data_IF_184829400932
#
_entry.id   IF_184829400932
#
_cell.length_a   1.000
_cell.length_b   1.000
_cell.length_c   1.000
_cell.angle_alpha   90.00
_cell.angle_beta   90.00
_cell.angle_gamma   90.00
#
_symmetry.space_group_name_H-M   'P 1'
#
loop_
_entity.id
_entity.type
_entity.pdbx_description
1 polymer ?
#
# COMPACT_ATOMS: atom_id res chain seq x y z
N UNK A 1 -10.68 -15.84 2.65
CA UNK A 1 -12.19 -15.12 3.19
C UNK A 1 -11.63 -13.53 3.42
N UNK A 2 -12.99 -13.30 3.31
CA UNK A 2 -12.49 -11.44 3.90
C UNK A 2 -13.63 -11.63 5.32
N UNK A 3 -13.24 -10.54 6.03
CA UNK A 3 -14.56 -9.59 7.01
C UNK A 3 -14.10 -8.44 6.60
N UNK A 4 -15.18 -7.55 7.49
CA UNK A 4 -15.35 -6.44 7.51
C UNK A 4 -15.85 -5.52 8.37
N UNK A 5 -15.07 -4.21 8.67
CA UNK A 5 -15.26 -3.57 10.06
C UNK A 5 -15.67 -2.33 8.90
N UNK A 6 -16.56 -1.55 9.37
CA UNK A 6 -17.09 -0.27 9.03
C UNK A 6 -17.17 0.50 10.00
N UNK A 7 -16.92 2.15 10.16
CA UNK A 7 -16.85 3.10 11.05
C UNK A 7 -17.85 4.25 10.32
N UNK A 8 -18.98 4.64 10.54
CA UNK A 8 -19.37 5.73 9.88
C UNK A 8 -20.10 6.93 10.76
N UNK A 9 -19.95 7.93 10.53
CA UNK A 9 -20.72 8.72 11.60
C UNK A 9 -22.32 8.61 12.02
N UNK A 10 -23.03 9.47 12.78
CA UNK A 10 -24.63 8.96 12.93
C UNK A 10 -25.22 9.62 12.13
N UNK A 11 -26.47 8.90 11.55
CA UNK A 11 -26.44 8.53 10.24
C UNK A 11 -27.98 9.58 9.92
N UNK A 12 -28.55 9.67 11.21
CA UNK A 12 -29.32 10.48 11.32
C UNK A 12 -30.94 10.55 10.05
N UNK A 13 -31.10 11.74 9.43
CA UNK A 13 -32.37 11.81 8.85
C UNK A 13 -31.76 12.51 7.12
N UNK A 14 -30.39 12.52 7.43
CA UNK A 14 -29.41 13.40 6.35
C UNK A 14 -29.53 12.25 5.37
N UNK A 15 -30.03 12.33 3.98
CA UNK A 15 -29.73 11.25 2.94
C UNK A 15 -28.23 10.85 2.57
N UNK A 16 -27.54 11.90 2.56
CA UNK A 16 -26.02 11.85 2.46
C UNK A 16 -25.27 11.25 3.03
N UNK A 17 -25.80 11.40 4.51
CA UNK A 17 -25.07 10.47 5.64
C UNK A 17 -25.35 8.71 5.48
N UNK A 18 -26.31 8.48 4.84
CA UNK A 18 -26.96 6.83 4.31
C UNK A 18 -25.99 6.50 3.47
N UNK A 19 -25.91 7.85 1.76
CA UNK A 19 -25.09 7.06 1.12
C UNK A 19 -23.69 6.46 1.29
N UNK A 20 -23.13 6.83 2.13
CA UNK A 20 -21.37 7.35 2.43
C UNK A 20 -21.44 5.39 2.65
N UNK A 21 -22.13 4.87 4.00
CA UNK A 21 -22.21 2.96 4.48
C UNK A 21 -22.16 2.33 3.09
N UNK A 22 -23.51 2.59 1.94
CA UNK A 22 -24.06 2.60 1.11
C UNK A 22 -22.66 2.11 -0.31
N UNK A 23 -21.93 3.15 -0.59
CA UNK A 23 -21.28 3.58 -1.31
C UNK A 23 -20.09 2.69 -1.18
N UNK A 24 -19.95 2.26 0.38
CA UNK A 24 -18.65 1.40 1.03
C UNK A 24 -19.01 0.30 0.78
N UNK A 25 -20.23 -0.66 1.01
CA UNK A 25 -20.96 -1.55 0.59
C UNK A 25 -20.83 -2.07 -0.51
N UNK A 26 -21.66 -0.70 -1.29
CA UNK A 26 -21.08 -1.52 -2.74
C UNK A 26 -19.88 -1.62 -3.50
N UNK A 27 -18.81 -1.08 -3.07
CA UNK A 27 -17.13 -1.34 -3.17
C UNK A 27 -16.49 -2.30 -2.56
N UNK A 28 -17.08 -3.06 -1.23
CA UNK A 28 -16.58 -4.29 -1.09
C UNK A 28 -16.92 -5.23 -1.41
N UNK A 29 -18.92 -5.52 -1.88
CA UNK A 29 -19.33 -6.09 -3.14
C UNK A 29 -18.61 -6.20 -4.35
N UNK A 30 -18.35 -5.34 -5.14
CA UNK A 30 -17.70 -4.86 -6.35
C UNK A 30 -15.82 -5.90 -6.05
N UNK A 31 -15.26 -5.92 -5.04
CA UNK A 31 -14.18 -6.15 -4.70
C UNK A 31 -14.54 -7.69 -4.63
N UNK A 32 -15.18 -8.17 -3.77
CA UNK A 32 -15.65 -9.41 -3.82
C UNK A 32 -16.18 -10.33 -4.89
N UNK A 33 -16.59 -9.71 -5.79
CA UNK A 33 -17.12 -10.36 -6.94
C UNK A 33 -15.45 -10.77 -7.67
N UNK A 34 -15.04 -9.44 -7.85
CA UNK A 34 -13.71 -9.28 -8.53
C UNK A 34 -12.78 -10.32 -8.53
N UNK A 35 -12.71 -10.67 -6.77
CA UNK A 35 -11.50 -11.20 -6.88
C UNK A 35 -11.93 -12.73 -6.55
N UNK A 36 -13.05 -12.86 -6.59
CA UNK A 36 -13.75 -14.52 -6.22
C UNK A 36 -13.48 -14.75 -4.89
N UNK A 37 -13.83 -13.53 -4.14
CA UNK A 37 -13.73 -13.85 -2.49
C UNK A 37 -14.63 -13.92 -1.61
N UNK A 38 -15.31 -14.47 -1.00
CA UNK A 38 -16.39 -14.53 -0.28
C UNK A 38 -15.79 -13.50 1.05
N UNK A 39 -16.95 -12.69 1.46
CA UNK A 39 -17.04 -12.19 3.42
C UNK A 39 -17.77 -13.16 4.02
N UNK A 40 -16.94 -13.82 4.86
CA UNK A 40 -17.25 -14.60 6.30
C UNK A 40 -18.06 -13.89 7.25
N UNK A 41 -18.59 -12.86 8.04
CA UNK A 41 -19.01 -11.75 8.57
C UNK A 41 -18.53 -10.70 8.48
N UNK A 42 -18.94 -9.77 9.28
CA UNK A 42 -18.22 -8.46 9.66
C UNK A 42 -19.22 -7.84 11.32
N UNK A 43 -18.55 -6.30 11.07
CA UNK A 43 -18.93 -5.48 12.00
C UNK A 43 -19.14 -4.25 11.23
N UNK A 44 -20.66 -3.37 11.60
CA UNK A 44 -20.69 -1.71 11.30
C UNK A 44 -20.51 -1.14 12.99
N UNK A 45 -20.65 0.42 12.33
CA UNK A 45 -20.84 1.50 13.57
C UNK A 45 -21.69 2.46 12.78
N UNK A 46 -22.70 3.24 13.16
CA UNK A 46 -23.14 3.88 12.41
C UNK A 46 -23.79 5.49 13.55
N UNK A 47 -22.65 5.34 14.66
CA UNK A 47 -22.31 6.13 15.54
C UNK A 47 -21.26 7.21 16.05
N UNK A 48 -20.48 6.83 14.85
CA UNK A 48 -19.06 7.78 15.62
C UNK A 48 -18.99 8.94 15.46
N UNK A 49 -19.95 9.92 16.22
CA UNK A 49 -20.44 10.89 16.31
C UNK A 49 -20.11 11.68 17.52
N UNK A 50 -19.40 12.41 18.22
CA UNK A 50 -19.47 13.24 19.46
C UNK A 50 -19.44 14.93 19.10
N UNK A 51 -20.02 15.48 20.01
CA UNK A 51 -20.46 16.48 19.64
C UNK A 51 -20.41 17.57 18.15
N UNK A 52 -19.46 18.35 18.00
CA UNK A 52 -19.56 18.60 16.67
C UNK A 52 -18.06 17.98 15.61
N UNK A 53 -17.53 16.14 16.02
CA UNK A 53 -16.79 15.77 15.18
C UNK A 53 -17.76 14.71 14.96
N UNK A 54 -17.09 14.12 13.80
CA UNK A 54 -17.81 13.08 13.24
C UNK A 54 -16.91 12.15 12.50
N UNK A 55 -16.45 10.78 12.96
CA UNK A 55 -15.57 9.52 12.48
C UNK A 55 -15.49 9.99 11.00
N UNK A 56 -14.66 9.91 10.50
CA UNK A 56 -14.15 10.01 8.22
C UNK A 56 -15.04 8.85 8.67
N UNK A 57 -15.19 8.43 6.99
CA UNK A 57 -16.21 7.07 6.43
C UNK A 57 -14.82 6.42 6.65
N UNK A 58 -14.77 4.63 7.07
CA UNK A 58 -13.73 4.03 7.07
C UNK A 58 -14.34 2.48 7.16
N UNK A 59 -13.78 1.62 5.69
CA UNK A 59 -13.97 0.39 5.89
C UNK A 59 -12.41 -0.53 5.83
N UNK A 60 -12.65 -1.32 6.91
CA UNK A 60 -11.60 -1.67 6.92
C UNK A 60 -11.48 -3.18 6.71
N UNK A 61 -11.00 -3.75 5.82
CA UNK A 61 -11.04 -5.32 5.05
C UNK A 61 -10.09 -6.24 5.90
N UNK A 62 -10.23 -7.12 6.07
CA UNK A 62 -9.22 -8.04 6.93
C UNK A 62 -9.32 -9.51 6.10
N UNK A 63 -8.21 -9.70 5.07
CA UNK A 63 -8.33 -11.16 4.78
C UNK A 63 -7.33 -12.11 4.95
N UNK A 64 -8.11 -13.43 5.26
CA UNK A 64 -7.36 -14.66 5.42
C UNK A 64 -6.92 -15.94 4.92
N UNK A 65 -5.92 -16.20 4.71
CA UNK A 65 -5.52 -16.96 3.99
C UNK A 65 -4.71 -18.01 4.44
N UNK A 66 -4.10 -19.32 3.93
CA UNK A 66 -3.18 -20.07 4.52
C UNK A 66 -2.15 -20.29 4.00
N UNK A 67 -0.35 -19.94 4.40
CA UNK A 67 0.32 -19.87 3.60
C UNK A 67 1.93 -20.51 4.39
N UNK A 68 2.99 -20.92 3.58
CA UNK A 68 4.27 -21.91 4.74
C UNK A 68 4.61 -20.07 5.15
N UNK A 69 4.82 -20.51 5.99
CA UNK A 69 5.85 -19.19 6.65
C UNK A 69 7.19 -18.88 6.42
N UNK A 70 7.96 -20.20 5.63
CA UNK A 70 9.12 -20.13 5.12
C UNK A 70 9.28 -19.02 4.01
N UNK A 71 7.91 -18.87 3.45
CA UNK A 71 7.85 -18.97 1.99
C UNK A 71 6.97 -16.78 2.29
N UNK A 72 7.19 -16.61 3.56
CA UNK A 72 6.76 -15.04 3.65
C UNK A 72 7.81 -14.14 3.45
N UNK A 73 7.80 -13.04 2.78
CA UNK A 73 8.69 -11.98 3.06
C UNK A 73 8.02 -10.39 3.29
N UNK A 74 9.04 -10.04 3.91
CA UNK A 74 8.47 -8.61 4.69
C UNK A 74 8.84 -7.65 3.85
N UNK A 75 8.42 -6.38 4.55
CA UNK A 75 8.22 -5.07 3.63
C UNK A 75 10.06 -4.29 3.57
N UNK A 76 10.55 -4.49 4.73
CA UNK A 76 11.78 -3.76 4.44
C UNK A 76 12.93 -4.06 3.62
N UNK A 77 13.57 -3.01 2.86
CA UNK A 77 14.65 -3.62 2.06
C UNK A 77 15.57 -4.61 2.82
N UNK A 78 16.23 -5.75 2.31
CA UNK A 78 17.40 -6.48 2.59
C UNK A 78 18.51 -5.91 2.59
N UNK A 79 19.11 -5.66 1.02
CA UNK A 79 20.64 -5.20 0.73
C UNK A 79 20.77 -4.02 -0.34
N UNK A 80 21.54 -3.46 -0.17
CA UNK A 80 21.86 -2.33 -1.32
C UNK A 80 22.16 -3.15 -2.30
N UNK A 81 22.37 -2.50 -3.38
CA UNK A 81 22.62 -2.74 -4.74
C UNK A 81 21.50 -4.13 -5.68
N UNK A 82 20.26 -3.82 -4.85
CA UNK A 82 18.95 -4.90 -5.34
C UNK A 82 17.98 -3.79 -6.38
N UNK A 83 18.14 -4.39 -7.32
CA UNK A 83 16.87 -4.52 -8.17
C UNK A 83 15.81 -3.68 -8.08
N UNK A 84 14.71 -2.61 -7.97
CA UNK A 84 13.59 -2.66 -7.21
C UNK A 84 12.35 -2.52 -8.72
N UNK A 85 11.97 -3.09 -8.45
CA UNK A 85 10.33 -3.72 -9.48
C UNK A 85 9.07 -2.90 -8.87
N UNK A 86 8.36 -2.58 -9.71
CA UNK A 86 7.38 -2.49 -9.69
C UNK A 86 5.84 -3.10 -10.34
N UNK A 87 4.84 -3.85 -9.99
CA UNK A 87 4.12 -4.49 -10.46
C UNK A 87 3.05 -4.15 -10.17
N UNK A 88 1.83 -3.60 -11.52
CA UNK A 88 1.16 -2.68 -11.99
C UNK A 88 -0.37 -3.11 -12.38
N UNK A 89 -1.45 -2.90 -11.77
CA UNK A 89 -2.67 -3.40 -12.65
C UNK A 89 -3.14 -2.07 -13.46
N UNK A 90 -3.60 -2.84 -14.46
CA UNK A 90 -4.48 -1.93 -15.29
C UNK A 90 -5.93 -1.24 -14.75
N UNK A 91 -5.72 0.12 -14.60
CA UNK A 91 -6.49 0.81 -14.00
C UNK A 91 -7.81 0.98 -14.91
N UNK A 92 -9.27 1.32 -14.29
CA UNK A 92 -10.06 1.65 -15.21
C UNK A 92 -10.06 3.45 -15.58
N UNK A 93 -9.87 3.52 -16.48
CA UNK A 93 -9.61 5.46 -16.90
C UNK A 93 -10.75 6.15 -16.02
N UNK A 94 -11.94 5.78 -16.12
CA UNK A 94 -12.86 6.22 -15.79
C UNK A 94 -13.30 6.49 -14.33
N UNK A 95 -12.94 5.33 -13.35
CA UNK A 95 -13.06 5.01 -12.20
C UNK A 95 -11.90 5.19 -10.85
N UNK A 96 -10.46 4.67 -12.08
CA UNK A 96 -9.29 4.69 -11.50
C UNK A 96 -9.27 3.74 -10.47
N UNK A 97 -10.55 2.63 -10.67
CA UNK A 97 -10.33 0.90 -9.91
C UNK A 97 -9.41 0.11 -10.57
N UNK A 98 -8.97 -0.62 -10.31
CA UNK A 98 -8.49 -1.83 -10.75
C UNK A 98 -9.00 -3.00 -11.20
N UNK A 99 -8.68 -3.06 -12.70
CA UNK A 99 -8.97 -4.03 -13.51
C UNK A 99 -9.02 -5.40 -12.63
N UNK A 100 -10.01 -6.21 -12.24
CA UNK A 100 -9.54 -7.54 -12.03
C UNK A 100 -8.88 -8.56 -12.02
N UNK A 101 -8.76 -8.63 -13.53
CA UNK A 101 -8.23 -9.34 -14.17
C UNK A 101 -6.91 -9.53 -14.31
N UNK A 102 -6.41 -8.15 -14.59
CA UNK A 102 -5.02 -7.61 -14.67
C UNK A 102 -4.17 -7.66 -13.05
N UNK A 103 -5.35 -7.71 -12.15
CA UNK A 103 -4.95 -7.54 -10.81
C UNK A 103 -4.56 -9.01 -10.41
N UNK A 104 -5.66 -9.97 -10.23
CA UNK A 104 -5.48 -11.32 -10.26
C UNK A 104 -4.22 -11.81 -10.72
N UNK A 105 -3.83 -11.95 -12.01
CA UNK A 105 -2.58 -12.18 -13.25
C UNK A 105 -1.46 -11.72 -12.30
N UNK A 106 -1.13 -10.35 -11.78
CA UNK A 106 -0.12 -9.57 -10.92
C UNK A 106 -0.10 -10.39 -9.64
N UNK A 107 -0.87 -10.63 -8.90
CA UNK A 107 -0.81 -11.26 -7.51
C UNK A 107 -0.33 -13.08 -8.09
N UNK A 108 -0.92 -13.67 -9.03
CA UNK A 108 -0.48 -15.10 -9.01
C UNK A 108 1.50 -15.00 -9.95
N UNK A 109 1.68 -13.70 -10.24
CA UNK A 109 2.83 -13.37 -10.93
C UNK A 109 3.88 -13.59 -9.24
N UNK A 110 2.90 -12.35 -8.65
CA UNK A 110 3.77 -12.23 -6.89
C UNK A 110 4.36 -12.98 -6.30
N UNK A 111 3.15 -14.11 -6.37
CA UNK A 111 3.53 -15.11 -5.58
C UNK A 111 4.12 -16.34 -6.08
N UNK A 112 4.10 -16.08 -7.66
CA UNK A 112 5.13 -17.79 -8.04
C UNK A 112 6.68 -16.92 -7.46
N UNK A 113 7.08 -15.93 -8.17
CA UNK A 113 8.38 -14.90 -8.06
C UNK A 113 8.75 -15.40 -6.67
N UNK A 114 7.75 -14.91 -5.37
CA UNK A 114 7.82 -15.37 -3.94
C UNK A 114 8.17 -16.61 -3.87
N UNK A 115 7.34 -17.68 -4.17
CA UNK A 115 7.89 -18.86 -4.13
C UNK A 115 9.26 -19.62 -4.71
N UNK A 116 9.58 -19.45 -5.62
CA UNK A 116 10.98 -19.33 -6.35
C UNK A 116 11.83 -18.77 -5.85
N UNK A 117 11.75 -17.67 -4.69
CA UNK A 117 12.54 -16.81 -3.96
C UNK A 117 13.30 -15.95 -4.90
N UNK A 118 12.64 -15.09 -5.70
CA UNK A 118 13.43 -14.51 -6.41
C UNK A 118 12.95 -13.15 -5.65
N UNK A 119 12.21 -12.69 -4.94
CA UNK A 119 11.79 -11.78 -4.21
C UNK A 119 11.94 -11.65 -2.75
N UNK A 120 13.20 -10.66 -2.92
CA UNK A 120 13.53 -10.25 -1.02
C UNK A 120 12.56 -9.84 -0.25
N UNK A 121 12.39 -8.76 -0.69
CA UNK A 121 10.80 -7.56 0.35
C UNK A 121 10.04 -7.31 -0.89
N UNK A 122 8.52 -7.04 -0.01
CA UNK A 122 7.57 -6.63 -0.98
C UNK A 122 7.02 -5.33 0.06
N UNK A 123 6.55 -4.53 -1.01
CA UNK A 123 5.67 -3.40 -0.33
C UNK A 123 4.02 -3.25 -1.47
N UNK A 124 3.12 -3.19 -0.42
CA UNK A 124 2.02 -3.42 -1.43
C UNK A 124 1.92 -1.38 -1.60
N UNK A 125 1.57 -0.63 -2.02
CA UNK A 125 1.40 0.80 -2.80
C UNK A 125 -0.05 1.12 -2.71
N UNK A 126 0.26 2.00 -1.50
CA UNK A 126 -1.01 2.89 -0.68
C UNK A 126 -1.67 4.36 -1.13
N UNK A 127 -1.88 5.17 -0.24
CA UNK A 127 -2.17 6.34 -0.97
C UNK A 127 -1.41 7.38 -1.15
N UNK A 128 -0.14 7.12 -0.44
CA UNK A 128 1.02 8.32 -0.57
C UNK A 128 1.93 7.54 -2.07
N UNK A 129 1.29 6.54 -2.49
CA UNK A 129 1.90 6.13 -4.10
C UNK A 129 3.46 5.38 -3.77
N UNK A 130 4.26 5.69 -4.97
CA UNK A 130 5.26 4.50 -5.02
C UNK A 130 6.47 5.26 -4.32
N UNK A 131 6.47 6.97 -3.94
CA UNK A 131 7.27 7.53 -2.87
C UNK A 131 7.11 6.85 -1.30
N UNK A 132 5.98 6.79 -0.63
CA UNK A 132 5.82 5.98 0.28
C UNK A 132 5.76 4.75 0.63
N UNK A 133 5.45 4.12 0.02
CA UNK A 133 6.08 2.55 -0.72
C UNK A 133 8.08 2.33 -0.24
N UNK A 134 8.75 2.81 -0.78
CA UNK A 134 9.73 2.92 -1.19
C UNK A 134 10.25 3.19 0.36
N UNK A 135 10.31 4.83 0.92
CA UNK A 135 10.63 5.33 1.94
C UNK A 135 10.36 3.88 2.96
N UNK A 136 9.18 3.81 3.14
CA UNK A 136 8.69 3.03 4.36
C UNK A 136 9.22 1.39 4.03
N UNK A 137 9.91 0.86 2.97
CA UNK A 137 10.60 -0.05 2.95
C UNK A 137 12.23 -0.01 3.02
N UNK A 138 13.01 1.56 2.85
CA UNK A 138 14.09 1.59 3.69
C UNK A 138 14.63 1.83 4.91
N UNK A 139 12.95 1.90 6.09
CA UNK A 139 13.08 2.63 7.25
C UNK A 139 13.94 1.41 7.77
N UNK A 140 13.80 0.10 7.86
CA UNK A 140 13.86 -1.21 8.60
C UNK A 140 15.18 -1.50 8.60
N UNK A 141 15.63 -1.37 7.44
CA UNK A 141 17.53 -1.82 7.59
C UNK A 141 18.29 -0.86 7.34
N UNK A 142 17.93 0.52 7.09
CA UNK A 142 18.38 1.41 6.97
C UNK A 142 19.28 1.85 6.06
N UNK A 143 18.52 1.43 4.59
CA UNK A 143 18.91 0.98 3.34
C UNK A 143 18.06 2.52 2.41
N UNK A 144 19.39 3.14 1.60
CA UNK A 144 18.43 3.76 0.94
C UNK A 144 18.03 3.66 -0.78
N UNK A 145 17.79 4.64 -1.25
CA UNK A 145 16.97 3.78 -2.69
C UNK A 145 17.45 5.17 -3.77
N UNK A 146 17.85 4.46 -4.98
CA UNK A 146 17.92 5.86 -6.21
C UNK A 146 16.83 5.30 -6.87
N UNK A 147 16.21 6.38 -7.42
CA UNK A 147 14.96 6.16 -8.54
C UNK A 147 15.64 6.14 -9.94
N UNK A 148 14.99 5.48 -10.91
CA UNK A 148 15.65 6.10 -12.25
C UNK A 148 15.97 7.10 -12.22
N UNK A 149 16.27 7.82 -13.80
CA UNK A 149 16.45 9.03 -13.88
C UNK A 149 14.87 9.75 -14.64
N UNK A 150 14.28 8.72 -15.06
CA UNK A 150 13.30 9.12 -16.39
C UNK A 150 11.93 9.29 -15.39
N UNK A 151 11.46 9.03 -14.19
CA UNK A 151 10.75 8.98 -13.32
C UNK A 151 10.20 9.76 -12.95
N UNK A 152 8.86 10.77 -13.90
CA UNK A 152 8.05 11.98 -13.12
C UNK A 152 8.20 12.37 -11.79
N UNK A 153 7.92 13.31 -11.19
CA UNK A 153 7.54 13.42 -9.93
C UNK A 153 6.40 13.35 -9.18
N UNK A 154 5.84 13.68 -9.95
CA UNK A 154 3.68 13.30 -9.53
C UNK A 154 3.52 11.99 -9.67
N UNK A 155 3.91 11.13 -10.84
CA UNK A 155 3.98 9.77 -10.90
C UNK A 155 4.03 8.90 -9.38
N UNK A 156 5.29 9.46 -9.08
CA UNK A 156 5.94 8.78 -7.70
C UNK A 156 5.12 8.90 -6.57
N UNK A 157 3.98 10.18 -6.27
CA UNK A 157 3.02 10.14 -5.10
C UNK A 157 1.82 9.94 -5.69
N UNK A 158 1.35 9.17 -6.72
CA UNK A 158 -0.02 8.76 -7.24
C UNK A 158 -0.54 7.79 -6.86
N UNK A 159 -1.86 7.52 -6.13
CA UNK A 159 -1.98 6.38 -5.59
C UNK A 159 -2.20 5.07 -6.37
N UNK A 160 -1.57 4.29 -6.46
CA UNK A 160 -1.83 3.08 -6.83
C UNK A 160 -2.18 1.84 -6.52
N UNK A 161 -3.00 1.63 -6.03
CA UNK A 161 -3.61 0.80 -5.14
C UNK A 161 -3.81 -0.73 -5.75
N UNK A 162 -3.36 -1.49 -5.63
CA UNK A 162 -3.23 -2.81 -5.90
C UNK A 162 -2.12 -3.33 -6.96
N UNK A 163 -1.02 -2.29 -6.65
CA UNK A 163 0.30 -2.22 -7.04
C UNK A 163 1.36 -2.46 -5.54
N UNK A 164 1.76 -3.42 -6.36
CA UNK A 164 3.55 -3.78 -5.31
C UNK A 164 4.92 -3.74 -5.98
N UNK A 165 5.41 -3.21 -4.64
CA UNK A 165 6.65 -2.56 -5.12
C UNK A 165 7.45 -4.19 -4.59
N UNK A 166 8.54 -4.42 -5.29
CA UNK A 166 9.19 -5.28 -5.37
C UNK A 166 10.51 -5.32 -5.26
N UNK A 167 12.06 -5.78 -4.07
CA UNK A 167 12.86 -6.00 -4.21
C UNK A 167 13.60 -7.34 -4.59
N UNK A 168 13.89 -7.44 -5.49
CA UNK A 168 14.58 -8.56 -6.42
C UNK A 168 16.03 -8.96 -5.84
N UNK A 169 15.52 -10.65 -5.72
CA UNK A 169 16.86 -11.59 -5.51
C UNK A 169 18.29 -11.35 -6.48
N UNK A 170 17.67 -11.24 -8.05
CA UNK A 170 18.39 -11.32 -8.96
C UNK A 170 17.46 -10.53 -10.20
N UNK A 171 18.34 -9.84 -11.00
CA UNK A 171 17.31 -9.27 -12.03
C UNK A 171 17.09 -9.87 -13.10
N UNK A 172 15.34 -9.75 -12.96
CA UNK A 172 14.10 -9.95 -13.28
C UNK A 172 13.52 -9.23 -14.50
N UNK A 173 12.87 -9.56 -15.55
CA UNK A 173 12.01 -8.87 -16.97
C UNK A 173 10.76 -8.59 -16.28
N UNK A 174 10.54 -9.25 -15.05
CA UNK A 174 8.77 -8.98 -14.79
C UNK A 174 8.95 -7.26 -14.39
N UNK A 175 7.94 -6.71 -14.39
CA UNK A 175 7.63 -5.50 -13.94
C UNK A 175 8.22 -4.49 -14.63
N UNK A 176 7.84 -2.92 -13.76
CA UNK A 176 8.62 -1.92 -14.00
C UNK A 176 9.90 -1.38 -13.35
N UNK A 177 11.05 -1.21 -13.83
CA UNK A 177 12.29 -0.86 -13.01
C UNK A 177 11.55 0.47 -12.64
N UNK A 178 12.00 0.10 -11.32
CA UNK A 178 11.77 2.06 -10.33
C UNK A 178 13.43 2.18 -10.25
N UNK A 179 14.23 1.40 -10.03
CA UNK A 179 15.41 1.59 -9.70
C UNK A 179 16.60 1.25 -8.70
N UNK A 180 17.36 0.99 -7.94
CA UNK A 180 18.32 0.26 -6.71
C UNK A 180 18.26 0.92 -5.43
N UNK A 181 18.22 -0.21 -4.60
CA UNK A 181 18.74 0.31 -3.43
C UNK A 181 20.16 0.38 -3.50
N UNK A 182 20.28 1.67 -2.23
CA UNK A 182 21.85 2.06 -2.15
C UNK A 182 22.38 1.81 -0.62
N UNK A 183 23.32 2.03 -0.14
CA UNK A 183 24.22 1.82 0.85
C UNK A 183 24.05 2.92 1.68
N UNK A 184 24.17 4.18 1.10
CA UNK A 184 23.94 5.47 1.49
C UNK A 184 22.50 5.31 2.10
N UNK A 185 22.07 5.81 3.33
CA UNK A 185 20.90 6.05 3.62
C UNK A 185 19.63 7.83 3.23
N UNK A 186 19.77 7.41 1.88
CA UNK A 186 18.96 8.49 0.67
C UNK A 186 18.54 8.12 -0.22
N UNK A 187 17.53 8.94 -0.17
CA UNK A 187 16.40 8.67 -1.40
C UNK A 187 16.99 9.56 -2.53
N UNK A 188 17.57 9.11 -3.55
CA UNK A 188 18.00 10.00 -4.54
C UNK A 188 16.73 10.18 -5.98
N UNK A 189 16.12 11.00 -6.25
CA UNK A 189 15.56 11.38 -7.54
C UNK A 189 15.44 12.51 -8.29
N UNK A 190 15.30 12.22 -9.44
CA UNK A 190 15.30 13.71 -10.42
C UNK A 190 16.64 14.82 -10.23
N UNK A 191 17.51 14.47 -9.90
CA UNK A 191 18.91 15.15 -9.30
C UNK A 191 18.86 15.23 -8.01
N UNK A 192 17.86 15.21 -7.27
CA UNK A 192 18.10 15.39 -5.62
C UNK A 192 18.23 14.69 -4.90
N UNK A 193 19.02 14.72 -3.85
CA UNK A 193 19.29 13.90 -3.13
C UNK A 193 19.00 14.35 -1.42
N UNK A 194 17.94 13.23 -0.71
CA UNK A 194 16.94 13.25 0.39
C UNK A 194 17.89 12.90 1.71
N UNK A 195 18.02 13.31 2.67
CA UNK A 195 18.34 12.59 3.73
C UNK A 195 17.35 11.66 3.93
N UNK A 196 17.38 10.43 4.36
CA UNK A 196 16.28 9.39 4.88
C UNK A 196 16.16 9.42 6.16
N UNK A 197 17.09 9.75 6.78
CA UNK A 197 16.91 9.92 8.29
C UNK A 197 16.49 11.31 8.90
N UNK A 198 16.60 12.12 8.40
CA UNK A 198 15.74 14.03 8.42
C UNK A 198 14.71 13.18 8.00
N UNK A 199 13.74 12.60 6.64
CA UNK A 199 12.09 11.74 6.47
C UNK A 199 12.11 11.13 8.17
N UNK A 200 12.54 10.35 8.26
CA UNK A 200 12.11 9.75 9.40
C UNK A 200 11.95 10.45 10.78
N UNK A 201 13.04 10.94 10.79
CA UNK A 201 12.57 12.30 12.55
C UNK A 201 11.07 12.99 11.94
N UNK A 202 11.00 13.56 10.35
CA UNK A 202 9.60 14.46 10.40
C UNK A 202 8.40 13.62 10.67
N UNK A 203 8.39 11.90 9.56
CA UNK A 203 7.74 10.98 9.75
C UNK A 203 7.35 10.36 11.12
N UNK A 204 8.13 10.36 12.09
CA UNK A 204 7.65 9.59 13.24
C UNK A 204 7.71 10.98 14.43
N UNK A 205 8.09 12.40 14.24
CA UNK A 205 7.71 13.49 15.45
C UNK A 205 6.06 13.91 15.00
N UNK A 206 5.50 13.31 13.84
CA UNK A 206 4.35 14.11 13.40
C UNK A 206 3.05 13.98 14.61
N UNK A 207 2.64 12.78 15.54
CA UNK A 207 2.24 12.78 16.32
C UNK A 207 2.80 13.16 17.66
N UNK A 208 3.81 13.33 18.02
CA UNK A 208 4.86 13.32 18.83
C UNK A 208 3.59 14.58 19.97
N UNK A 209 3.20 15.78 19.13
CA UNK A 209 2.47 17.02 19.80
C UNK A 209 1.28 16.56 20.79
N UNK A 210 0.51 15.24 20.92
CA UNK A 210 -0.26 14.87 20.78
C UNK A 210 -0.30 13.40 21.30
N UNK A 211 0.28 12.76 21.19
CA UNK A 211 0.67 11.52 21.83
C UNK A 211 2.09 11.10 21.91
N UNK A 212 2.80 11.55 23.08
CA UNK A 212 4.28 11.35 23.16
C UNK A 212 4.77 9.90 23.24
N UNK A 213 5.83 9.84 22.49
CA UNK A 213 6.18 8.56 22.65
C UNK A 213 7.41 8.20 23.60
N UNK A 214 8.01 9.32 22.98
CA UNK A 214 9.58 9.76 23.83
C UNK A 214 9.32 10.22 25.28
N UNK A 215 9.27 10.14 26.30
CA UNK A 215 9.24 10.68 27.18
C UNK A 215 10.46 10.44 27.95
#
# INVERSE_FOLDING_TARGET
>A
YMTFQEYFERLGTKPERWGKPLAALLGALDAQMGLGIASIGGKDSMSGSFEQLDVPPTLVSFATAIGKASKVVSTEFKKPESTVVLIRPILDPETGCPNFFSLKANYKIVEQMIEEGMVASACAVGYGGIAEALFKMGLGNRIGFKMRADMPTHRMFEPMYGSIVLEMVSDSPAGELLGETTKEYTFESCGETLDMAELQEIWESKLEPVYPYRK
#
